data_IF_234349333356
#
_entry.id   IF_234349333356
#
_cell.length_a   1.000
_cell.length_b   1.000
_cell.length_c   1.000
_cell.angle_alpha   90.00
_cell.angle_beta   90.00
_cell.angle_gamma   90.00
#
_symmetry.space_group_name_H-M   'P 1'
#
loop_
_entity.id
_entity.type
_entity.pdbx_description
1 polymer ?
#
# COMPACT_ATOMS: atom_id res chain seq x y z
N UNK A 1 -10.85 8.01 32.13
CA UNK A 1 -10.50 8.99 30.97
C UNK A 1 -10.48 8.02 29.93
N UNK A 2 -11.41 8.27 29.14
CA UNK A 2 -11.58 7.65 27.38
C UNK A 2 -10.50 8.61 26.93
N UNK A 3 -9.05 7.83 26.69
CA UNK A 3 -7.88 7.96 25.57
C UNK A 3 -9.02 8.11 24.20
N UNK A 4 -8.94 8.99 23.78
CA UNK A 4 -9.54 8.94 22.08
C UNK A 4 -8.67 8.12 21.75
N UNK A 5 -8.52 7.18 21.14
CA UNK A 5 -7.77 6.68 20.20
C UNK A 5 -7.94 7.22 18.86
N UNK A 6 -6.80 7.73 18.64
CA UNK A 6 -6.95 8.92 17.56
C UNK A 6 -6.72 7.98 16.23
N UNK A 7 -7.18 8.19 14.86
CA UNK A 7 -7.30 7.45 14.11
C UNK A 7 -5.86 7.57 13.44
N UNK A 8 -5.13 6.86 12.96
CA UNK A 8 -3.75 6.30 11.62
C UNK A 8 -3.71 7.31 10.93
N UNK A 9 -4.51 7.43 10.31
CA UNK A 9 -5.56 8.33 8.89
C UNK A 9 -6.73 9.05 8.97
N UNK A 10 -6.45 10.17 9.01
CA UNK A 10 -7.65 11.03 9.10
C UNK A 10 -8.00 11.82 8.00
N UNK A 11 -8.99 11.61 6.86
CA UNK A 11 -9.53 13.24 5.75
C UNK A 11 -10.34 13.55 6.45
N UNK A 12 -10.08 15.43 5.82
CA UNK A 12 -11.13 16.36 6.65
C UNK A 12 -11.72 17.14 5.62
N UNK A 13 -12.40 16.89 4.61
CA UNK A 13 -13.21 17.86 3.84
C UNK A 13 -12.40 17.94 2.89
N UNK A 14 -11.87 17.16 1.75
CA UNK A 14 -11.04 16.77 0.93
C UNK A 14 -11.36 16.71 -0.48
N UNK A 15 -10.51 17.84 -1.03
CA UNK A 15 -10.91 18.63 -2.77
C UNK A 15 -10.44 18.08 -3.21
N UNK A 16 -10.14 17.97 -4.90
CA UNK A 16 -9.19 17.07 -5.98
C UNK A 16 -9.61 16.83 -6.88
N UNK A 17 -9.44 17.87 -8.10
CA UNK A 17 -9.58 18.19 -9.10
C UNK A 17 -8.29 17.73 -10.15
N UNK A 18 -9.61 17.04 -11.43
CA UNK A 18 -8.13 17.23 -12.40
C UNK A 18 -8.72 18.30 -13.41
N UNK A 19 -8.19 19.34 -13.91
CA UNK A 19 -9.20 20.55 -14.54
C UNK A 19 -10.23 20.59 -14.23
N UNK A 20 -11.33 20.55 -15.18
CA UNK A 20 -12.77 20.72 -14.87
C UNK A 20 -12.95 19.24 -14.18
N UNK A 21 -12.65 18.27 -14.61
CA UNK A 21 -13.47 16.95 -13.12
C UNK A 21 -12.84 17.00 -11.77
N UNK A 22 -13.80 17.45 -11.24
CA UNK A 22 -13.95 17.10 -9.67
C UNK A 22 -13.81 15.70 -9.24
N UNK A 23 -12.49 15.16 -8.83
CA UNK A 23 -12.69 13.91 -8.81
C UNK A 23 -12.58 13.54 -7.14
N UNK A 24 -12.62 14.42 -6.26
CA UNK A 24 -13.15 14.51 -4.45
C UNK A 24 -14.25 15.54 -4.19
N UNK A 25 -15.16 15.35 -3.68
CA UNK A 25 -15.70 16.47 -3.45
C UNK A 25 -16.18 15.97 -1.88
N UNK A 26 -15.49 16.80 -1.03
CA UNK A 26 -15.92 16.80 0.40
C UNK A 26 -15.48 15.37 1.53
N UNK A 27 -14.53 14.95 0.81
CA UNK A 27 -13.76 13.68 1.21
C UNK A 27 -13.85 13.89 2.87
N UNK A 28 -14.34 12.73 3.82
CA UNK A 28 -13.80 13.20 5.37
C UNK A 28 -13.82 10.90 5.43
N UNK A 29 -13.15 10.84 5.89
CA UNK A 29 -12.34 9.30 6.23
C UNK A 29 -11.25 9.33 7.71
N UNK A 30 -11.81 8.54 8.22
CA UNK A 30 -10.60 7.60 9.64
C UNK A 30 -10.63 6.50 9.24
N UNK A 31 -9.74 5.83 8.99
CA UNK A 31 -8.57 4.84 9.57
C UNK A 31 -8.02 4.48 10.33
N UNK A 32 -8.56 3.45 11.57
CA UNK A 32 -8.13 3.01 12.54
C UNK A 32 -7.17 2.09 12.88
N UNK A 33 -5.90 2.50 13.49
CA UNK A 33 -4.76 1.32 14.02
C UNK A 33 -5.30 -0.34 13.95
N UNK A 34 -5.31 -0.75 13.06
CA UNK A 34 -5.55 -2.65 12.71
C UNK A 34 -6.64 -2.35 11.54
N UNK A 35 -7.14 -1.40 11.39
CA UNK A 35 -8.69 -1.35 10.87
C UNK A 35 -8.20 -1.73 9.11
N UNK A 36 -9.47 -2.12 8.46
CA UNK A 36 -9.08 -2.92 7.21
C UNK A 36 -10.46 -2.01 6.85
N UNK A 37 -10.19 -0.99 5.49
CA UNK A 37 -11.15 -0.06 5.03
C UNK A 37 -11.19 -0.47 3.49
N UNK A 38 -12.06 -0.54 2.66
CA UNK A 38 -12.63 -0.74 1.54
C UNK A 38 -13.18 0.09 0.61
N UNK A 39 -12.46 0.77 -0.26
CA UNK A 39 -12.89 1.55 -0.87
C UNK A 39 -13.84 0.90 -2.25
N UNK A 40 -14.60 0.38 -2.27
CA UNK A 40 -16.19 0.24 -3.37
C UNK A 40 -16.69 1.27 -4.05
N UNK A 41 -16.97 1.26 -5.55
CA UNK A 41 -17.53 1.82 -6.21
C UNK A 41 -17.57 1.93 -7.67
N UNK A 42 -17.98 2.13 -8.22
CA UNK A 42 -18.01 2.36 -10.39
C UNK A 42 -16.10 2.78 -10.54
N UNK A 43 -15.73 2.50 -11.36
CA UNK A 43 -14.15 3.02 -12.36
C UNK A 43 -14.84 4.37 -12.29
N UNK A 44 -13.14 5.35 -12.19
CA UNK A 44 -13.94 6.67 -12.18
C UNK A 44 -14.51 7.50 -10.91
N UNK A 45 -14.74 7.06 -9.82
CA UNK A 45 -15.61 7.53 -8.58
C UNK A 45 -14.33 8.11 -7.88
N UNK A 46 -13.17 8.28 -8.05
CA UNK A 46 -11.71 8.74 -7.28
C UNK A 46 -11.03 8.28 -6.30
N UNK A 47 -11.55 6.48 -6.32
CA UNK A 47 -11.33 5.50 -5.26
C UNK A 47 -9.17 5.89 -5.51
N UNK A 48 -9.07 5.33 -5.98
CA UNK A 48 -7.48 5.39 -6.32
C UNK A 48 -6.66 6.42 -6.22
N UNK A 49 -7.55 7.67 -6.19
CA UNK A 49 -7.39 9.65 -5.76
C UNK A 49 -7.28 9.46 -4.22
N UNK A 50 -8.29 8.70 -3.54
CA UNK A 50 -7.62 8.78 -2.20
C UNK A 50 -6.38 8.60 -1.85
N UNK A 51 -6.20 7.43 -2.35
CA UNK A 51 -4.91 6.60 -1.77
C UNK A 51 -3.58 7.80 -2.18
N UNK A 52 -3.85 8.08 -3.34
CA UNK A 52 -3.23 8.93 -3.92
C UNK A 52 -3.00 10.30 -3.53
N UNK A 53 -3.51 10.75 -2.50
CA UNK A 53 -3.73 11.87 -2.04
C UNK A 53 -3.29 11.64 -0.28
N UNK A 54 -3.69 10.18 0.09
CA UNK A 54 -3.16 10.01 1.49
C UNK A 54 -1.28 9.83 1.39
N UNK A 55 -0.96 8.71 0.01
CA UNK A 55 0.68 9.10 0.37
C UNK A 55 0.87 10.05 -0.38
N UNK A 56 0.55 11.19 -0.53
CA UNK A 56 1.39 12.84 -1.39
C UNK A 56 1.20 12.28 -2.65
N UNK A 57 1.01 11.19 -3.55
CA UNK A 57 1.74 11.52 -5.23
C UNK A 57 0.62 12.49 -5.61
N UNK A 58 -0.92 12.50 -5.05
CA UNK A 58 -1.55 13.91 -5.88
C UNK A 58 -1.90 14.64 -4.57
N UNK A 59 -2.26 16.11 -5.05
CA UNK A 59 -2.12 17.04 -4.34
C UNK A 59 -3.46 17.25 -4.30
N UNK A 60 -4.02 17.94 -2.53
CA UNK A 60 -5.62 17.90 -2.64
C UNK A 60 -5.18 19.52 -2.92
N UNK A 61 -6.42 20.28 -3.17
CA UNK A 61 -6.72 21.55 -3.38
C UNK A 61 -7.60 22.18 -2.59
N UNK A 62 -8.16 21.56 -0.92
CA UNK A 62 -9.05 22.06 0.01
C UNK A 62 -8.88 20.42 0.93
N UNK A 63 -9.13 20.69 1.79
CA UNK A 63 -9.62 19.96 3.20
C UNK A 63 -7.92 19.83 3.85
N UNK A 64 -7.98 18.37 5.24
CA UNK A 64 -6.92 18.49 5.36
C UNK A 64 -6.45 16.80 5.26
N UNK A 65 -5.16 16.18 5.12
CA UNK A 65 -5.31 14.75 5.68
C UNK A 65 -3.68 14.69 6.69
N UNK A 66 -4.63 13.91 7.93
CA UNK A 66 -3.49 13.52 8.82
C UNK A 66 -3.12 11.95 8.77
N UNK A 67 -1.72 12.05 9.16
CA UNK A 67 -1.41 10.52 9.07
C UNK A 67 -0.67 10.33 10.16
N UNK A 68 -0.98 9.59 11.62
CA UNK A 68 -0.38 9.12 12.99
C UNK A 68 -0.40 10.90 13.26
N UNK A 69 -1.47 11.78 12.90
CA UNK A 69 -1.79 13.31 13.93
C UNK A 69 -0.94 14.10 12.83
N UNK A 70 0.12 13.70 11.89
CA UNK A 70 0.52 14.82 11.13
C UNK A 70 -0.12 15.40 9.87
N UNK A 71 -0.24 16.46 9.40
CA UNK A 71 -0.69 16.89 8.59
C UNK A 71 0.27 17.06 7.50
N UNK A 72 0.06 16.03 6.65
CA UNK A 72 0.87 15.36 5.19
C UNK A 72 1.17 16.66 4.42
N UNK A 73 0.62 17.84 4.45
CA UNK A 73 0.60 18.97 3.69
C UNK A 73 0.94 20.03 4.27
N UNK A 74 1.61 19.78 5.73
CA UNK A 74 2.11 21.08 5.92
C UNK A 74 3.77 21.38 5.56
N UNK A 75 3.70 22.97 5.57
CA UNK A 75 5.24 23.16 5.18
C UNK A 75 6.40 22.43 5.72
N UNK A 76 6.41 22.00 6.55
CA UNK A 76 7.63 21.34 7.82
C UNK A 76 7.32 19.57 7.56
N UNK A 77 6.54 19.37 6.60
CA UNK A 77 6.48 17.71 6.78
C UNK A 77 7.43 16.99 5.93
N UNK A 78 8.34 16.29 6.51
CA UNK A 78 8.86 15.46 5.30
C UNK A 78 8.20 14.41 4.70
N UNK A 79 7.73 14.64 3.69
CA UNK A 79 6.84 13.49 3.01
C UNK A 79 7.43 11.76 2.80
N UNK A 80 9.04 12.33 2.58
CA UNK A 80 9.98 11.22 2.25
C UNK A 80 10.04 10.11 3.80
N UNK A 81 9.98 10.93 4.74
CA UNK A 81 10.24 10.25 5.96
C UNK A 81 8.83 9.22 5.81
N UNK A 82 7.53 10.09 6.03
CA UNK A 82 6.03 9.97 5.97
C UNK A 82 5.82 8.40 5.22
N UNK A 83 6.46 8.59 4.10
CA UNK A 83 6.32 7.61 2.67
C UNK A 83 6.97 5.93 3.60
N UNK A 84 8.36 5.96 4.31
CA UNK A 84 8.82 4.77 4.80
C UNK A 84 7.64 3.85 5.55
N UNK A 85 7.03 5.26 6.17
CA UNK A 85 6.17 4.02 7.39
C UNK A 85 4.40 3.80 6.54
N UNK A 86 4.20 4.26 5.75
CA UNK A 86 3.39 3.86 3.82
C UNK A 86 3.55 3.21 3.18
N UNK A 87 3.13 1.49 3.45
CA UNK A 87 3.43 0.98 1.77
C UNK A 87 2.10 1.08 0.98
N UNK A 88 2.78 1.27 -0.29
CA UNK A 88 1.67 1.00 -1.30
C UNK A 88 1.89 0.34 -2.38
N UNK A 89 0.59 -0.46 -2.60
CA UNK A 89 0.74 -1.59 -4.12
C UNK A 89 -0.04 -1.27 -5.12
N UNK A 90 0.30 -0.40 -6.24
CA UNK A 90 -0.24 -0.46 -7.34
C UNK A 90 -1.04 -1.76 -8.15
N UNK A 91 -1.70 -0.96 -8.85
CA UNK A 91 -1.99 -1.91 -9.99
C UNK A 91 -1.06 -2.47 -11.10
N UNK A 92 -0.05 -1.85 -11.28
CA UNK A 92 1.10 -2.04 -12.33
C UNK A 92 2.20 -2.40 -11.12
N UNK A 93 2.63 -3.40 -11.36
CA UNK A 93 3.37 -4.07 -10.58
C UNK A 93 4.48 -3.45 -9.73
N UNK A 94 5.04 -2.21 -10.82
CA UNK A 94 6.25 -1.06 -9.97
C UNK A 94 7.90 -1.67 -9.92
N UNK A 95 8.16 -2.82 -10.06
CA UNK A 95 9.16 -3.55 -9.68
C UNK A 95 10.37 -2.92 -10.74
N UNK A 96 11.60 -2.71 -9.95
CA UNK A 96 12.64 -2.56 -10.54
C UNK A 96 13.17 -3.17 -11.48
N UNK A 97 13.13 -3.06 -13.00
CA UNK A 97 13.56 -4.14 -14.08
C UNK A 97 14.78 -4.10 -14.39
N UNK A 98 15.67 -3.67 -13.96
CA UNK A 98 17.20 -3.92 -14.16
C UNK A 98 17.49 -4.59 -12.72
N UNK A 99 16.85 -4.85 -11.73
CA UNK A 99 16.62 -5.32 -10.40
C UNK A 99 16.51 -6.88 -10.12
N UNK A 100 16.93 -7.26 -9.59
CA UNK A 100 16.04 -8.88 -9.24
C UNK A 100 15.58 -8.69 -7.91
N UNK A 101 15.23 -10.09 -7.84
CA UNK A 101 13.92 -9.68 -6.42
C UNK A 101 14.38 -9.31 -5.48
N UNK A 102 15.45 -9.82 -5.14
CA UNK A 102 16.02 -9.64 -3.84
C UNK A 102 16.62 -8.32 -3.39
N UNK A 103 17.18 -7.71 -4.54
CA UNK A 103 17.57 -6.33 -4.89
C UNK A 103 16.19 -5.41 -4.93
N UNK A 104 15.71 -5.71 -5.49
CA UNK A 104 14.32 -5.07 -5.13
C UNK A 104 13.37 -4.98 -3.63
N UNK A 105 13.95 -5.96 -3.37
CA UNK A 105 12.96 -6.06 -1.73
C UNK A 105 14.01 -5.16 -0.63
N UNK A 106 15.37 -5.30 -1.28
CA UNK A 106 16.26 -4.59 0.20
C UNK A 106 16.98 -3.60 -0.22
N UNK A 107 16.48 -2.35 -1.73
CA UNK A 107 17.23 -1.24 -1.72
C UNK A 107 16.66 -0.46 -1.27
N UNK A 108 15.28 -0.61 -0.30
CA UNK A 108 14.23 0.70 -0.02
C UNK A 108 15.32 0.64 1.55
N UNK A 109 14.99 -0.81 2.52
CA UNK A 109 15.42 -1.01 3.81
C UNK A 109 16.65 -0.43 3.55
N UNK A 110 17.70 -0.59 3.13
CA UNK A 110 19.15 -0.50 3.24
C UNK A 110 19.36 1.14 2.91
N UNK A 111 18.71 1.78 1.94
CA UNK A 111 18.71 3.18 1.39
C UNK A 111 18.44 4.43 2.05
N UNK A 112 16.88 4.00 2.82
CA UNK A 112 15.62 4.79 3.48
C UNK A 112 15.90 4.53 4.96
N UNK A 113 15.80 3.30 5.25
CA UNK A 113 15.81 3.27 6.48
C UNK A 113 17.39 2.98 7.43
N UNK A 114 18.97 2.74 6.63
CA UNK A 114 19.92 2.62 7.01
C UNK A 114 20.43 1.38 7.56
N UNK A 115 19.35 0.64 7.25
CA UNK A 115 19.09 -0.60 7.80
C UNK A 115 20.54 -1.76 6.72
N UNK A 116 21.56 -2.40 7.84
CA UNK A 116 22.70 -3.30 7.53
C UNK A 116 21.99 -4.30 6.70
N UNK A 117 22.82 -4.12 5.07
CA UNK A 117 22.41 -5.35 3.73
C UNK A 117 22.08 -6.77 4.69
N UNK A 118 23.07 -7.29 5.29
CA UNK A 118 22.83 -8.07 5.70
C UNK A 118 21.41 -8.82 6.66
N UNK A 119 20.65 -7.54 7.42
CA UNK A 119 19.26 -7.60 7.99
C UNK A 119 18.43 -7.71 6.81
N UNK A 120 18.73 -6.54 6.01
CA UNK A 120 17.59 -6.66 5.00
C UNK A 120 17.66 -7.72 4.05
N UNK A 121 18.77 -8.41 3.99
CA UNK A 121 18.92 -10.04 3.46
C UNK A 121 17.66 -10.43 3.90
N UNK A 122 18.16 -10.94 5.21
CA UNK A 122 17.58 -12.00 6.07
C UNK A 122 15.96 -11.79 6.05
N UNK A 123 15.32 -10.30 6.37
CA UNK A 123 14.22 -10.04 6.20
C UNK A 123 13.79 -10.24 4.92
N UNK A 124 14.43 -10.16 3.91
CA UNK A 124 13.75 -10.10 2.36
C UNK A 124 13.64 -11.80 2.15
N UNK A 125 14.95 -12.51 2.62
CA UNK A 125 14.53 -14.58 2.71
C UNK A 125 13.35 -14.77 3.45
N UNK A 126 12.98 -14.30 4.33
CA UNK A 126 11.52 -14.52 5.23
C UNK A 126 10.68 -13.65 4.56
N UNK A 127 10.33 -13.00 3.79
CA UNK A 127 9.64 -12.68 3.01
C UNK A 127 8.72 -13.71 1.99
N UNK A 128 10.13 -13.72 0.96
CA UNK A 128 10.08 -14.68 -0.34
C UNK A 128 9.95 -16.29 0.44
N UNK A 129 10.15 -16.45 1.48
CA UNK A 129 9.82 -17.81 1.74
C UNK A 129 8.18 -17.63 2.04
N UNK A 130 8.32 -17.10 2.63
CA UNK A 130 6.40 -16.68 3.32
C UNK A 130 5.37 -16.44 2.01
N UNK A 131 6.01 -16.09 0.76
CA UNK A 131 5.33 -15.86 -0.26
C UNK A 131 5.41 -17.11 -1.05
N UNK A 132 6.33 -18.35 -0.98
CA UNK A 132 6.49 -19.59 -1.71
C UNK A 132 7.88 -19.09 -3.18
N UNK A 133 8.37 -18.37 -2.92
CA UNK A 133 9.33 -17.85 -4.04
C UNK A 133 10.64 -17.30 -3.24
N UNK A 134 11.21 -17.99 -2.28
CA UNK A 134 12.54 -18.23 -2.07
C UNK A 134 13.50 -18.49 -3.08
N UNK A 135 13.11 -19.72 -4.17
CA UNK A 135 14.10 -20.13 -4.94
C UNK A 135 14.51 -19.28 -6.52
N UNK A 136 13.22 -18.27 -6.16
CA UNK A 136 13.38 -17.01 -7.32
C UNK A 136 14.34 -15.75 -6.75
N UNK A 137 14.69 -15.57 -5.86
CA UNK A 137 15.83 -14.60 -4.99
C UNK A 137 16.40 -13.69 -6.18
N UNK A 138 16.65 -14.69 -6.80
CA UNK A 138 17.65 -13.72 -8.13
C UNK A 138 17.45 -13.79 -9.52
N UNK A 139 15.63 -14.48 -9.78
CA UNK A 139 15.24 -13.67 -10.93
C UNK A 139 14.56 -12.53 -11.14
N UNK A 140 14.78 -11.96 -12.29
CA UNK A 140 14.38 -10.71 -12.55
C UNK A 140 13.16 -10.90 -13.30
N UNK A 141 12.42 -9.37 -12.80
CA UNK A 141 10.89 -9.47 -12.59
C UNK A 141 10.23 -9.91 -14.29
N UNK A 142 10.66 -9.53 -15.21
CA UNK A 142 10.31 -10.14 -16.52
C UNK A 142 10.46 -12.16 -16.94
N UNK A 143 11.18 -12.74 -15.91
CA UNK A 143 10.92 -13.46 -15.62
C UNK A 143 10.02 -14.16 -14.86
N UNK A 144 9.31 -13.77 -13.96
CA UNK A 144 8.08 -13.70 -13.38
C UNK A 144 6.43 -13.65 -13.79
N UNK A 145 5.69 -14.63 -13.56
CA UNK A 145 4.72 -14.68 -13.55
C UNK A 145 3.68 -12.78 -13.03
N UNK A 146 2.86 -12.50 -13.55
CA UNK A 146 1.90 -11.47 -13.58
C UNK A 146 1.57 -11.44 -11.69
N UNK A 147 1.17 -12.52 -11.27
CA UNK A 147 0.85 -12.85 -9.56
C UNK A 147 2.23 -13.04 -9.28
N UNK A 148 3.13 -13.51 -9.28
CA UNK A 148 4.19 -13.32 -8.56
C UNK A 148 4.98 -11.95 -8.48
N UNK A 149 4.60 -11.14 -9.38
CA UNK A 149 5.28 -9.62 -9.51
C UNK A 149 4.61 -9.12 -8.48
N UNK A 150 3.38 -9.29 -8.51
CA UNK A 150 2.65 -8.57 -7.42
C UNK A 150 2.51 -8.97 -6.04
N UNK A 151 2.90 -10.07 -5.61
CA UNK A 151 3.35 -10.45 -4.66
C UNK A 151 4.49 -10.21 -3.87
N UNK A 152 5.48 -10.31 -4.69
CA UNK A 152 7.12 -9.66 -4.70
C UNK A 152 6.91 -8.14 -4.65
N UNK A 153 5.59 -7.08 -5.26
CA UNK A 153 5.40 -6.00 -4.99
C UNK A 153 4.64 -5.77 -3.45
N UNK A 154 3.66 -6.79 -3.01
CA UNK A 154 3.12 -6.29 -1.75
C UNK A 154 4.36 -6.88 -0.43
N UNK A 155 5.47 -7.75 -0.61
CA UNK A 155 6.90 -8.20 0.37
C UNK A 155 7.43 -6.68 0.15
N UNK A 156 7.65 -6.29 -0.87
CA UNK A 156 8.71 -4.86 -1.06
C UNK A 156 8.37 -4.12 -0.22
N UNK A 157 7.02 -3.61 -0.36
CA UNK A 157 6.55 -2.75 0.33
C UNK A 157 6.46 -3.11 2.12
N UNK A 158 6.32 -4.66 2.26
CA UNK A 158 6.25 -4.82 3.53
C UNK A 158 7.59 -4.98 4.41
N UNK A 159 8.96 -4.85 3.69
CA UNK A 159 9.96 -4.79 4.14
C UNK A 159 10.35 -3.53 4.44
N UNK A 160 9.64 -2.78 4.17
CA UNK A 160 9.77 -1.48 5.23
C UNK A 160 9.22 -1.59 6.50
N UNK A 161 8.81 -2.32 7.15
CA UNK A 161 7.65 -2.81 7.78
C UNK A 161 6.72 -1.39 8.68
N UNK A 162 6.23 -0.96 7.26
CA UNK A 162 5.14 -0.09 7.40
C UNK A 162 3.90 0.07 8.40
N UNK A 163 3.36 1.08 8.85
CA UNK A 163 2.56 0.97 9.85
C UNK A 163 0.65 1.00 9.32
N UNK A 164 0.64 1.37 7.68
CA UNK A 164 0.13 1.49 6.82
C UNK A 164 0.18 0.44 5.66
N UNK A 165 -0.90 -0.01 5.00
CA UNK A 165 -0.64 -0.77 2.90
C UNK A 165 -1.86 0.33 2.96
N UNK A 166 -1.31 0.92 1.84
CA UNK A 166 -2.54 1.51 0.63
C UNK A 166 -2.51 0.46 -1.12
N UNK A 167 -3.73 -0.45 -0.78
CA UNK A 167 -3.88 -1.18 -2.04
C UNK A 167 -4.63 -0.61 -3.30
N UNK A 168 -3.87 -0.44 -4.36
CA UNK A 168 -4.79 0.68 -5.25
C UNK A 168 -5.25 -0.77 -6.48
N UNK A 169 -5.77 -1.26 -6.27
CA UNK A 169 -6.71 -2.53 -7.12
C UNK A 169 -5.54 -3.23 -7.67
N UNK A 170 -4.96 -4.33 -6.60
CA UNK A 170 -3.51 -4.91 -6.66
C UNK A 170 -4.01 -6.08 -7.65
N UNK A 171 -5.20 -6.63 -7.51
CA UNK A 171 -5.52 -7.72 -8.38
C UNK A 171 -5.94 -7.53 -9.58
N UNK A 172 -6.03 -6.44 -10.61
CA UNK A 172 -6.69 -6.00 -11.80
C UNK A 172 -5.67 -5.89 -12.74
N UNK A 173 -4.93 -6.28 -12.81
CA UNK A 173 -3.62 -6.71 -14.08
C UNK A 173 -3.49 -8.21 -14.00
N UNK A 174 -4.42 -8.98 -13.18
CA UNK A 174 -3.67 -10.58 -13.12
C UNK A 174 -4.88 -11.24 -13.87
N UNK A 175 -3.98 -12.15 -14.48
CA UNK A 175 -5.38 -13.71 -14.86
C UNK A 175 -6.16 -14.04 -13.42
N UNK A 176 -7.51 -14.43 -13.23
CA UNK A 176 -8.36 -15.29 -12.38
C UNK A 176 -7.93 -16.24 -11.73
N UNK A 177 -6.89 -17.00 -11.90
CA UNK A 177 -6.08 -18.16 -11.43
C UNK A 177 -4.64 -17.25 -10.41
N UNK A 178 -4.05 -16.28 -10.71
CA UNK A 178 -3.31 -15.45 -10.12
C UNK A 178 -3.75 -14.20 -9.38
N UNK A 179 -5.40 -14.52 -9.18
CA UNK A 179 -5.93 -13.46 -8.31
C UNK A 179 -5.44 -14.08 -6.42
N UNK A 180 -6.53 -15.26 -6.28
CA UNK A 180 -6.55 -16.24 -5.40
C UNK A 180 -5.04 -15.79 -4.46
N UNK A 181 -4.28 -16.01 -4.93
CA UNK A 181 -2.52 -16.27 -4.59
C UNK A 181 -2.73 -14.46 -3.76
N UNK A 182 -2.64 -14.02 -4.59
CA UNK A 182 -2.77 -12.11 -4.01
C UNK A 182 -3.42 -12.10 -3.31
N UNK A 183 -4.74 -12.29 -2.89
CA UNK A 183 -6.11 -12.37 -1.80
C UNK A 183 -5.77 -12.92 -0.97
N UNK A 184 -5.05 -14.33 -0.86
CA UNK A 184 -5.00 -14.89 0.53
C UNK A 184 -3.25 -14.39 1.16
N UNK A 185 -2.72 -14.00 0.37
CA UNK A 185 -1.32 -13.03 0.96
C UNK A 185 -2.19 -11.55 2.00
N UNK A 186 -2.90 -10.99 1.06
CA UNK A 186 -3.87 -9.74 1.56
C UNK A 186 -4.41 -10.12 2.53
N UNK A 187 -5.35 -11.22 2.85
CA UNK A 187 -5.85 -11.91 3.78
C UNK A 187 -5.62 -12.28 5.29
N UNK A 188 -4.58 -13.28 4.90
CA UNK A 188 -3.33 -13.25 5.99
C UNK A 188 -2.60 -11.81 6.58
N UNK A 189 -2.36 -10.97 5.71
CA UNK A 189 -2.07 -9.79 6.34
C UNK A 189 -3.14 -9.27 7.45
N UNK A 190 -4.71 -8.91 6.41
CA UNK A 190 -5.42 -8.50 7.61
C UNK A 190 -5.76 -9.44 9.09
N UNK A 191 -5.54 -10.85 8.84
CA UNK A 191 -5.46 -11.31 10.00
C UNK A 191 -4.43 -10.95 10.73
N UNK A 192 -2.96 -10.94 10.28
CA UNK A 192 -2.33 -10.48 11.14
C UNK A 192 -2.34 -8.62 11.82
N UNK A 193 -3.26 -8.34 11.54
CA UNK A 193 -3.59 -6.58 12.09
C UNK A 193 -3.12 -5.65 11.41
N UNK A 194 -2.83 -5.85 10.31
CA UNK A 194 -2.37 -5.10 9.73
C UNK A 194 -3.10 -3.52 9.21
N UNK A 195 -2.69 -2.33 9.44
CA UNK A 195 -3.74 -1.45 8.88
C UNK A 195 -3.75 -1.73 7.49
N UNK A 196 -4.87 -1.40 6.59
CA UNK A 196 -5.24 -1.58 5.03
C UNK A 196 -6.43 -0.87 4.56
N UNK A 197 -5.49 0.09 3.38
CA UNK A 197 -6.74 1.05 2.97
C UNK A 197 -6.87 0.60 1.64
N UNK A 198 -7.84 -0.30 1.27
CA UNK A 198 -7.85 -1.11 -0.17
C UNK A 198 -9.08 -0.54 -1.19
N UNK A 199 -8.52 -0.21 -2.13
CA UNK A 199 -9.50 -0.47 -3.39
C UNK A 199 -9.16 -1.39 -4.16
N UNK A 200 -10.77 -2.19 -4.75
CA UNK A 200 -10.86 -3.31 -4.97
C UNK A 200 -12.06 -3.38 -5.94
N UNK A 201 -12.40 -4.67 -6.59
CA UNK A 201 -13.31 -4.95 -7.07
C UNK A 201 -13.98 -6.49 -7.26
N UNK A 202 -13.02 -7.34 -6.19
CA UNK A 202 -12.83 -7.97 -5.53
C UNK A 202 -14.09 -8.05 -4.57
N UNK A 203 -15.60 -8.25 -4.38
CA UNK A 203 -16.42 -7.82 -3.37
C UNK A 203 -16.73 -9.06 -2.45
N UNK A 204 -16.05 -10.38 -2.69
CA UNK A 204 -15.82 -11.26 -1.72
C UNK A 204 -14.67 -11.20 -0.84
N UNK A 205 -14.06 -11.29 -1.23
CA UNK A 205 -12.82 -10.76 -0.53
C UNK A 205 -13.07 -9.23 0.47
N UNK A 206 -13.36 -8.28 -0.30
CA UNK A 206 -14.26 -7.42 0.98
C UNK A 206 -14.95 -7.11 1.93
N UNK A 207 -15.99 -8.11 1.72
CA UNK A 207 -16.82 -8.84 2.57
C UNK A 207 -16.13 -9.20 3.90
N UNK A 208 -15.76 -10.06 3.21
CA UNK A 208 -14.51 -10.96 4.63
C UNK A 208 -13.57 -10.74 4.91
N UNK A 209 -12.87 -9.38 4.22
CA UNK A 209 -11.73 -9.20 5.48
C UNK A 209 -11.57 -7.64 5.90
N UNK A 210 -13.45 -6.43 5.50
CA UNK A 210 -13.72 -5.83 5.82
C UNK A 210 -13.75 -5.79 7.63
N UNK A 211 -13.09 -5.04 8.05
CA UNK A 211 -14.35 -4.31 9.67
C UNK A 211 -15.34 -3.74 9.06
#
# INVERSE_FOLDING_TARGET
MNSSVSPLVSLRGVWKSYGALHALRDVSLDVMEGEKVFLIGPSGSGKSTVLRCINRLEIIQKGQILVEGRDIYARDCDICRMRQDMGMVFQSFNLFPHLNVLDNLILSPVRLRGMKRSEAVAVAEELLARIGLADRKFAFPDELSGGQKQRVAIIRALAMKPHLMLFDEPTSALDPEMTGEVLELMGALAREGMTMLVVTHEMNFAREAAD
#
